data_IF_711793055872
#
_entry.id   IF_711793055872
#
_cell.length_a   1.000
_cell.length_b   1.000
_cell.length_c   1.000
_cell.angle_alpha   90.00
_cell.angle_beta   90.00
_cell.angle_gamma   90.00
#
_symmetry.space_group_name_H-M   'P 1'
#
loop_
_entity.id
_entity.type
_entity.pdbx_description
1 polymer ?
#
# COMPACT_ATOMS: atom_id res chain seq x y z
N UNK A 1 -5.66 16.37 -34.38
CA UNK A 1 -6.38 16.23 -34.21
C UNK A 1 -6.89 14.31 -34.22
N UNK A 2 -6.45 13.74 -33.81
CA UNK A 2 -5.98 12.42 -33.43
C UNK A 2 -7.42 11.81 -32.66
N UNK A 3 -7.96 12.23 -31.76
CA UNK A 3 -8.12 12.21 -30.42
C UNK A 3 -9.83 11.24 -30.50
N UNK A 4 -10.61 11.57 -30.98
CA UNK A 4 -12.06 10.95 -31.47
C UNK A 4 -12.08 9.30 -31.74
N UNK A 5 -11.31 9.41 -32.88
CA UNK A 5 -10.79 8.36 -33.24
C UNK A 5 -10.37 6.85 -32.25
N UNK A 6 -9.46 7.16 -31.43
CA UNK A 6 -9.30 6.49 -30.42
C UNK A 6 -9.78 6.16 -29.47
N UNK A 7 -10.80 7.32 -29.29
CA UNK A 7 -11.77 6.97 -28.10
C UNK A 7 -12.79 5.88 -28.52
N UNK A 8 -13.26 6.01 -29.36
CA UNK A 8 -13.80 5.11 -30.07
C UNK A 8 -13.57 3.43 -30.25
N UNK A 9 -12.16 3.53 -30.88
CA UNK A 9 -11.56 2.36 -31.13
C UNK A 9 -11.78 1.43 -29.53
N UNK A 10 -11.02 1.93 -28.52
CA UNK A 10 -10.84 1.67 -27.26
C UNK A 10 -12.50 1.47 -26.45
N UNK A 11 -13.12 1.72 -26.63
CA UNK A 11 -14.54 1.79 -26.12
C UNK A 11 -15.56 0.38 -27.21
N UNK A 12 -15.49 0.50 -28.17
CA UNK A 12 -15.64 -0.75 -28.92
C UNK A 12 -14.72 -2.24 -28.64
N UNK A 13 -13.87 -1.53 -28.36
CA UNK A 13 -12.83 -2.87 -27.72
C UNK A 13 -13.11 -3.37 -26.64
N UNK A 14 -13.47 -2.52 -25.70
CA UNK A 14 -14.09 -2.78 -23.99
C UNK A 14 -15.45 -3.79 -24.68
N UNK A 15 -16.22 -2.74 -25.18
CA UNK A 15 -17.69 -3.84 -25.54
C UNK A 15 -17.52 -5.28 -26.01
N UNK A 16 -16.49 -5.00 -27.24
CA UNK A 16 -16.59 -6.84 -27.89
C UNK A 16 -15.74 -7.80 -26.45
N UNK A 17 -14.69 -6.93 -25.70
CA UNK A 17 -14.68 -8.22 -24.45
C UNK A 17 -15.85 -8.35 -23.68
N UNK A 18 -16.49 -7.41 -22.90
CA UNK A 18 -17.65 -7.51 -22.03
C UNK A 18 -18.54 -8.26 -22.74
N UNK A 19 -18.88 -8.64 -24.28
CA UNK A 19 -19.76 -9.34 -25.08
C UNK A 19 -19.03 -10.66 -24.77
N UNK A 20 -17.58 -10.57 -24.98
CA UNK A 20 -17.31 -12.41 -25.38
C UNK A 20 -17.05 -12.74 -23.59
N UNK A 21 -17.08 -12.38 -23.08
CA UNK A 21 -17.25 -12.47 -21.27
C UNK A 21 -18.80 -13.19 -21.00
N UNK A 22 -19.48 -11.89 -21.22
CA UNK A 22 -20.62 -12.54 -21.36
C UNK A 22 -21.31 -13.53 -21.51
N UNK A 23 -21.37 -14.16 -23.09
CA UNK A 23 -20.98 -15.13 -23.70
C UNK A 23 -20.50 -16.64 -22.92
N UNK A 24 -19.43 -16.55 -22.52
CA UNK A 24 -18.53 -17.66 -21.41
C UNK A 24 -19.40 -17.85 -20.17
N UNK A 25 -19.91 -16.72 -19.85
CA UNK A 25 -20.20 -16.75 -18.29
C UNK A 25 -21.89 -17.33 -18.74
N UNK A 26 -23.07 -17.13 -19.89
CA UNK A 26 -24.14 -17.79 -20.33
C UNK A 26 -23.77 -18.83 -20.49
N UNK A 27 -22.51 -19.69 -21.54
CA UNK A 27 -22.37 -20.65 -21.73
C UNK A 27 -21.83 -22.37 -19.79
N UNK A 28 -20.85 -21.01 -19.35
CA UNK A 28 -20.88 -21.66 -17.93
C UNK A 28 -22.31 -21.82 -16.73
N UNK A 29 -22.84 -20.55 -16.90
CA UNK A 29 -23.70 -20.92 -16.12
C UNK A 29 -25.31 -22.00 -16.51
N UNK A 30 -25.38 -22.21 -17.99
CA UNK A 30 -26.54 -23.16 -18.69
C UNK A 30 -25.36 -24.38 -18.22
N UNK A 31 -24.35 -25.26 -18.34
CA UNK A 31 -23.44 -26.03 -18.15
C UNK A 31 -23.64 -26.71 -16.34
N UNK A 32 -23.59 -25.26 -15.92
CA UNK A 32 -23.93 -25.58 -14.16
C UNK A 32 -25.34 -26.11 -13.76
N UNK A 33 -26.42 -26.10 -14.65
CA UNK A 33 -27.73 -25.84 -14.44
C UNK A 33 -28.35 -26.77 -15.37
N UNK A 34 -27.94 -27.99 -15.95
CA UNK A 34 -28.41 -28.26 -17.26
C UNK A 34 -30.20 -29.34 -17.20
N UNK A 35 -30.38 -29.34 -15.80
CA UNK A 35 -32.02 -29.25 -15.58
C UNK A 35 -33.00 -27.88 -15.85
N UNK A 36 -32.17 -26.83 -16.03
CA UNK A 36 -32.87 -25.38 -15.93
C UNK A 36 -32.93 -24.55 -17.05
N UNK A 37 -33.93 -24.50 -17.20
CA UNK A 37 -33.85 -22.90 -18.74
C UNK A 37 -32.81 -22.09 -18.21
N UNK A 38 -32.44 -21.71 -19.11
CA UNK A 38 -31.68 -20.11 -19.64
C UNK A 38 -31.93 -19.08 -18.73
N UNK A 39 -33.49 -18.93 -18.98
CA UNK A 39 -33.99 -17.79 -18.18
C UNK A 39 -34.02 -17.85 -16.93
N UNK A 40 -34.20 -19.15 -16.30
CA UNK A 40 -33.63 -19.35 -14.77
C UNK A 40 -31.94 -18.78 -14.53
N UNK A 41 -31.30 -19.61 -15.42
CA UNK A 41 -29.95 -19.00 -15.25
C UNK A 41 -29.39 -17.41 -15.29
N UNK A 42 -30.12 -16.74 -16.23
CA UNK A 42 -29.91 -15.43 -16.26
C UNK A 42 -30.56 -14.71 -15.10
N UNK A 43 -31.89 -14.63 -14.72
CA UNK A 43 -32.22 -14.75 -13.41
C UNK A 43 -31.24 -14.64 -12.26
N UNK A 44 -30.90 -15.65 -11.72
CA UNK A 44 -30.31 -15.71 -11.34
C UNK A 44 -28.72 -15.50 -10.57
N UNK A 45 -28.04 -15.23 -12.05
CA UNK A 45 -26.81 -14.18 -11.95
C UNK A 45 -26.58 -13.06 -12.82
N UNK A 46 -27.55 -12.79 -13.60
CA UNK A 46 -27.47 -11.46 -13.84
C UNK A 46 -28.57 -10.13 -12.89
N UNK A 47 -28.03 -9.53 -11.99
CA UNK A 47 -28.72 -8.83 -11.42
C UNK A 47 -28.65 -7.34 -11.95
N UNK A 48 -29.44 -6.50 -11.34
CA UNK A 48 -29.52 -4.92 -11.31
C UNK A 48 -28.74 -4.50 -10.39
N UNK A 49 -27.42 -3.66 -10.89
CA UNK A 49 -26.17 -3.12 -10.13
C UNK A 49 -26.42 -1.36 -10.62
N UNK A 50 -27.39 -0.50 -10.05
CA UNK A 50 -27.39 1.30 -10.59
C UNK A 50 -28.34 1.25 -11.49
N UNK A 51 -27.63 1.94 -12.71
CA UNK A 51 -28.66 1.85 -13.48
C UNK A 51 -28.58 0.46 -14.67
N UNK A 52 -27.56 -0.29 -14.33
CA UNK A 52 -27.12 -1.09 -15.13
C UNK A 52 -27.49 -2.26 -14.65
N UNK A 53 -28.71 -3.37 -15.96
CA UNK A 53 -29.69 -3.86 -15.46
C UNK A 53 -29.09 -5.31 -15.59
N UNK A 54 -27.85 -5.47 -16.53
CA UNK A 54 -27.23 -6.67 -16.66
C UNK A 54 -25.84 -6.87 -16.23
N UNK A 55 -25.66 -7.02 -14.77
CA UNK A 55 -24.57 -7.24 -14.03
C UNK A 55 -24.50 -8.26 -13.82
N UNK A 56 -23.27 -8.95 -13.71
CA UNK A 56 -23.34 -10.71 -13.59
C UNK A 56 -22.67 -10.44 -11.59
N UNK A 57 -23.30 -11.31 -11.26
CA UNK A 57 -22.83 -11.30 -10.27
C UNK A 57 -22.76 -12.63 -8.97
N UNK A 58 -22.47 -13.14 -8.30
CA UNK A 58 -22.40 -14.02 -6.49
C UNK A 58 -22.54 -14.15 -5.86
N UNK A 59 -23.12 -14.27 -4.77
CA UNK A 59 -23.23 -14.44 -3.17
C UNK A 59 -21.63 -14.48 -2.84
N UNK A 60 -21.32 -13.91 -2.27
CA UNK A 60 -19.54 -13.63 -1.37
C UNK A 60 -20.50 -14.58 0.12
N UNK A 61 -20.04 -15.21 0.65
CA UNK A 61 -20.65 -16.35 1.88
C UNK A 61 -19.60 -16.08 3.24
N UNK A 62 -18.89 -14.62 3.02
CA UNK A 62 -18.22 -14.60 3.59
C UNK A 62 -17.94 -12.82 3.98
N UNK A 63 -18.55 -12.13 2.56
CA UNK A 63 -18.49 -10.48 2.76
C UNK A 63 -20.09 -10.18 3.27
N UNK A 64 -20.98 -11.04 3.15
CA UNK A 64 -22.80 -10.74 3.35
C UNK A 64 -23.20 -9.93 2.48
N UNK A 65 -22.44 -10.06 1.06
CA UNK A 65 -22.54 -9.09 -0.28
C UNK A 65 -22.97 -9.53 -1.32
N UNK A 66 -23.40 -9.03 -2.26
CA UNK A 66 -23.39 -9.72 -3.64
C UNK A 66 -21.68 -9.10 -4.31
N UNK A 67 -21.26 -9.95 -5.03
CA UNK A 67 -20.16 -9.27 -5.59
C UNK A 67 -20.53 -9.46 -7.27
N UNK A 68 -20.35 -8.13 -7.46
CA UNK A 68 -20.52 -8.23 -8.75
C UNK A 68 -18.90 -7.93 -9.87
N UNK A 69 -19.05 -8.54 -11.14
CA UNK A 69 -18.18 -8.24 -12.37
C UNK A 69 -17.98 -6.97 -12.47
N UNK A 70 -16.70 -6.74 -12.06
CA UNK A 70 -15.89 -5.16 -12.63
C UNK A 70 -16.52 -5.54 -13.93
N UNK A 71 -17.13 -4.46 -15.01
CA UNK A 71 -16.97 -4.59 -16.10
C UNK A 71 -15.61 -3.46 -16.49
N UNK A 72 -15.42 -3.30 -18.10
CA UNK A 72 -13.93 -2.72 -18.82
C UNK A 72 -14.42 -1.43 -19.04
N UNK A 73 -15.79 -0.84 -18.42
CA UNK A 73 -16.19 0.44 -18.62
C UNK A 73 -15.79 1.17 -17.62
N UNK A 74 -15.76 0.72 -16.33
CA UNK A 74 -15.42 0.75 -14.93
C UNK A 74 -14.01 1.54 -14.81
N UNK A 75 -13.40 0.71 -15.64
CA UNK A 75 -11.78 0.74 -15.40
C UNK A 75 -11.67 2.70 -16.33
N UNK A 76 -11.09 3.72 -16.16
CA UNK A 76 -11.08 4.37 -16.73
C UNK A 76 -9.72 5.34 -17.78
N UNK A 77 -9.84 4.85 -19.08
CA UNK A 77 -9.22 5.34 -19.90
C UNK A 77 -7.67 6.35 -19.63
N UNK A 78 -6.48 6.27 -18.97
CA UNK A 78 -5.77 7.30 -18.17
C UNK A 78 -4.68 7.29 -19.15
N UNK A 79 -4.63 8.10 -20.14
CA UNK A 79 -3.73 8.47 -21.02
C UNK A 79 -2.24 8.98 -20.36
N UNK A 80 -1.30 8.16 -21.16
CA UNK A 80 0.24 8.58 -19.83
C UNK A 80 0.90 9.49 -21.07
N UNK A 81 1.02 10.65 -21.53
CA UNK A 81 1.78 11.43 -21.97
C UNK A 81 3.11 11.07 -22.50
N UNK A 82 3.36 10.85 -23.42
CA UNK A 82 4.42 10.37 -24.23
C UNK A 82 5.90 11.06 -23.60
N UNK A 83 7.10 10.20 -23.76
CA UNK A 83 8.38 11.25 -23.58
C UNK A 83 8.36 12.74 -24.66
N UNK A 84 9.42 13.08 -24.24
CA UNK A 84 9.68 14.53 -25.56
C UNK A 84 11.00 13.87 -26.57
N UNK A 85 10.84 13.65 -27.46
CA UNK A 85 11.61 13.41 -28.67
C UNK A 85 12.25 12.41 -27.78
N UNK A 86 13.68 12.70 -28.14
CA UNK A 86 14.77 11.97 -27.29
C UNK A 86 15.09 11.56 -25.57
N UNK A 87 14.65 12.43 -25.14
CA UNK A 87 15.10 12.39 -23.51
C UNK A 87 15.20 11.62 -23.14
N UNK A 88 15.95 11.28 -21.65
CA UNK A 88 15.97 10.28 -21.44
C UNK A 88 16.50 10.86 -19.93
N UNK A 89 16.23 10.25 -18.83
CA UNK A 89 16.09 10.05 -17.24
C UNK A 89 17.43 10.49 -16.85
N UNK A 90 18.56 10.23 -17.50
CA UNK A 90 20.09 10.68 -18.02
C UNK A 90 20.58 11.46 -18.63
N UNK A 91 19.49 12.56 -19.26
CA UNK A 91 20.22 13.81 -20.14
C UNK A 91 20.73 14.80 -19.49
N UNK A 92 19.86 14.99 -18.08
CA UNK A 92 20.66 16.09 -17.53
C UNK A 92 19.47 17.39 -16.87
N UNK A 93 18.41 16.67 -17.57
CA UNK A 93 17.09 17.66 -17.74
C UNK A 93 16.14 17.75 -16.65
N UNK A 94 16.64 17.75 -15.42
CA UNK A 94 15.92 17.90 -14.12
C UNK A 94 15.01 18.03 -14.18
N UNK A 95 14.67 19.12 -14.45
CA UNK A 95 13.26 20.20 -14.45
C UNK A 95 12.41 19.35 -15.18
N UNK A 96 12.45 18.79 -16.40
CA UNK A 96 11.90 18.12 -17.53
C UNK A 96 11.35 16.91 -16.63
N UNK A 97 12.10 15.90 -16.10
CA UNK A 97 11.67 14.89 -15.51
C UNK A 97 10.91 15.04 -14.24
N UNK A 98 11.25 16.08 -12.86
CA UNK A 98 10.81 16.61 -11.85
C UNK A 98 8.94 16.80 -12.38
N UNK A 99 9.11 17.76 -13.44
CA UNK A 99 7.57 17.93 -13.58
C UNK A 99 6.68 17.03 -13.85
N UNK A 100 7.57 16.01 -14.88
CA UNK A 100 6.96 14.52 -15.37
C UNK A 100 6.68 13.85 -14.02
N UNK A 101 7.44 13.88 -13.08
CA UNK A 101 7.10 12.58 -12.16
C UNK A 101 5.87 13.44 -11.43
N UNK A 102 6.10 14.65 -10.88
CA UNK A 102 4.52 15.46 -10.16
C UNK A 102 3.40 15.00 -11.24
N UNK A 103 3.21 15.48 -12.34
CA UNK A 103 1.84 15.29 -12.79
C UNK A 103 1.58 13.34 -13.23
N UNK A 104 2.65 12.64 -13.20
CA UNK A 104 2.30 11.34 -13.32
C UNK A 104 0.99 10.64 -13.06
N UNK A 105 0.26 10.17 -13.56
CA UNK A 105 -1.22 9.45 -13.26
C UNK A 105 -0.88 8.70 -11.80
N UNK A 106 -0.18 8.01 -11.67
CA UNK A 106 0.00 7.09 -10.54
C UNK A 106 0.93 7.78 -9.29
N UNK A 107 1.38 9.12 -9.94
CA UNK A 107 1.79 9.89 -8.69
C UNK A 107 0.09 10.59 -7.47
N UNK A 108 0.43 9.49 -6.12
CA UNK A 108 -0.96 10.40 -5.41
C UNK A 108 -0.74 11.94 -5.24
N UNK A 109 -2.09 12.22 -5.22
CA UNK A 109 -2.44 14.10 -4.82
C UNK A 109 -1.34 14.34 -3.39
N UNK A 110 -1.60 13.57 -2.88
CA UNK A 110 -0.52 14.19 -1.26
C UNK A 110 0.80 14.11 -1.79
N UNK A 111 1.27 13.26 -2.55
CA UNK A 111 2.84 13.31 -2.73
C UNK A 111 3.33 14.38 -4.15
N UNK A 112 2.69 14.51 -4.90
CA UNK A 112 2.81 15.72 -5.82
C UNK A 112 2.35 17.01 -5.40
N UNK A 113 1.40 16.99 -4.03
CA UNK A 113 1.86 18.35 -2.93
C UNK A 113 2.89 18.46 -2.62
N UNK A 114 3.42 17.54 -1.91
CA UNK A 114 4.72 17.76 -1.32
C UNK A 114 5.66 18.03 -1.98
N UNK A 115 6.13 17.09 -3.10
CA UNK A 115 6.90 17.30 -3.65
C UNK A 115 6.86 18.57 -4.47
N UNK A 116 5.85 19.42 -5.10
CA UNK A 116 5.27 20.47 -5.50
C UNK A 116 6.04 21.86 -4.41
N UNK A 117 6.16 21.67 -3.38
CA UNK A 117 6.03 22.26 -1.87
C UNK A 117 7.51 22.36 -1.25
N UNK A 118 8.11 20.96 -1.72
CA UNK A 118 9.47 20.96 -1.25
C UNK A 118 10.56 20.91 -2.55
N UNK A 119 10.11 21.64 -3.42
CA UNK A 119 10.62 21.67 -4.85
C UNK A 119 11.87 20.73 -5.21
N UNK A 120 10.84 20.06 -5.26
CA UNK A 120 11.08 18.27 -5.79
C UNK A 120 12.81 18.16 -4.92
N UNK A 121 13.00 18.16 -3.71
CA UNK A 121 14.10 17.93 -3.02
C UNK A 121 13.32 16.65 -1.38
N UNK A 122 14.18 16.17 -0.99
CA UNK A 122 14.01 15.34 -0.08
C UNK A 122 14.34 16.18 1.55
N UNK A 123 13.60 16.24 2.36
CA UNK A 123 13.61 17.20 3.46
C UNK A 123 14.73 16.41 4.47
N UNK A 124 15.71 15.29 4.19
CA UNK A 124 16.05 14.67 5.07
C UNK A 124 17.70 14.97 4.49
N UNK A 125 17.81 14.69 2.80
CA UNK A 125 19.23 14.47 2.21
C UNK A 125 19.46 15.90 1.75
N UNK A 126 18.65 16.45 1.18
CA UNK A 126 18.15 17.57 0.26
C UNK A 126 18.23 17.53 -0.84
N UNK A 127 19.32 16.19 -1.74
CA UNK A 127 18.82 15.65 -3.26
C UNK A 127 17.62 15.50 -3.29
N UNK A 128 17.79 16.06 -4.56
CA UNK A 128 16.30 16.09 -5.45
C UNK A 128 15.65 14.50 -6.31
N UNK A 129 14.74 14.40 -6.27
CA UNK A 129 13.73 13.19 -6.44
C UNK A 129 14.03 12.87 -7.95
N UNK A 130 14.44 11.96 -8.43
CA UNK A 130 14.83 11.17 -9.39
C UNK A 130 13.74 10.60 -10.07
N UNK A 131 13.63 9.94 -11.57
CA UNK A 131 12.73 8.77 -11.62
C UNK A 131 13.15 7.85 -10.91
N UNK A 132 12.83 6.49 -10.77
CA UNK A 132 12.77 5.07 -10.21
C UNK A 132 12.94 5.55 -8.51
N UNK A 133 13.19 6.75 -8.32
CA UNK A 133 13.16 6.85 -6.66
C UNK A 133 11.38 6.59 -5.79
N UNK A 134 11.72 5.62 -4.73
CA UNK A 134 10.83 5.57 -3.94
C UNK A 134 10.82 6.68 -2.83
N UNK A 135 9.57 7.25 -3.24
CA UNK A 135 9.26 8.55 -2.42
C UNK A 135 7.76 7.75 -1.48
N UNK A 136 8.68 8.39 0.26
CA UNK A 136 7.43 8.19 1.23
C UNK A 136 7.21 8.98 2.33
N UNK A 137 6.24 9.26 2.06
CA UNK A 137 5.46 10.77 3.16
C UNK A 137 5.86 9.85 4.51
N UNK A 138 6.49 11.13 5.26
CA UNK A 138 6.68 10.92 6.56
C UNK A 138 6.44 11.85 7.60
N UNK A 139 5.92 11.96 8.59
CA UNK A 139 5.85 12.87 9.55
C UNK A 139 7.01 14.10 10.27
N UNK A 140 7.39 15.20 10.18
CA UNK A 140 7.97 16.32 10.94
C UNK A 140 8.26 15.89 11.88
N UNK A 141 6.73 15.96 13.15
CA UNK A 141 7.01 15.38 13.94
C UNK A 141 6.30 14.16 14.19
N UNK A 142 7.21 13.15 14.85
CA UNK A 142 6.42 11.70 14.43
C UNK A 142 5.32 11.68 15.43
N UNK A 143 4.13 10.76 14.81
CA UNK A 143 3.16 10.27 15.61
C UNK A 143 3.11 9.70 17.30
N UNK A 144 4.10 9.09 17.29
CA UNK A 144 4.46 8.87 18.45
C UNK A 144 4.79 9.96 19.83
N UNK A 145 4.98 11.30 19.05
CA UNK A 145 5.75 12.60 19.83
C UNK A 145 4.70 13.52 19.84
N UNK A 146 3.45 13.30 19.69
CA UNK A 146 2.01 14.13 19.13
C UNK A 146 2.15 14.36 17.72
N UNK A 147 2.40 14.08 17.07
CA UNK A 147 2.63 15.14 15.34
C UNK A 147 0.99 14.28 14.73
N UNK A 148 1.04 15.40 14.59
CA UNK A 148 -0.81 15.18 13.79
C UNK A 148 -0.71 14.93 12.50
N UNK A 149 -1.81 14.48 11.61
CA UNK A 149 -1.72 14.77 10.57
C UNK A 149 -2.58 15.55 9.70
N UNK A 150 -1.58 16.53 9.35
CA UNK A 150 -1.26 17.82 8.24
C UNK A 150 -0.69 18.15 7.56
N UNK A 151 -0.96 18.65 6.45
CA UNK A 151 0.45 19.26 5.72
C UNK A 151 1.79 19.78 6.03
N UNK A 152 1.27 20.34 7.07
CA UNK A 152 2.39 21.23 7.75
C UNK A 152 3.22 20.84 8.22
N UNK A 153 2.84 19.30 9.08
CA UNK A 153 3.42 18.58 9.43
C UNK A 153 4.01 17.20 8.61
N UNK A 154 3.70 16.98 6.69
CA UNK A 154 4.05 16.03 6.16
C UNK A 154 5.19 16.24 5.77
N UNK A 155 6.40 15.47 5.58
CA UNK A 155 7.18 15.66 4.79
C UNK A 155 7.73 14.38 3.64
N UNK A 156 8.15 14.64 2.19
CA UNK A 156 8.66 13.65 1.48
C UNK A 156 9.47 13.17 1.84
N UNK A 157 10.18 11.86 1.57
CA UNK A 157 11.81 11.20 1.96
C UNK A 157 11.78 10.48 0.94
N UNK A 158 13.19 10.24 0.84
CA UNK A 158 13.49 8.47 -0.08
C UNK A 158 13.44 7.74 1.14
N UNK A 159 13.12 6.60 0.59
CA UNK A 159 12.76 5.27 1.52
C UNK A 159 13.30 5.09 2.60
N UNK A 160 15.21 4.85 1.92
CA UNK A 160 16.65 4.90 2.81
C UNK A 160 16.60 5.93 4.34
N UNK A 161 15.55 7.54 3.36
CA UNK A 161 16.04 8.40 4.00
C UNK A 161 14.97 8.20 5.63
N UNK A 162 14.31 8.06 5.24
CA UNK A 162 12.45 7.66 6.00
C UNK A 162 13.26 6.30 7.04
N UNK A 163 13.76 5.72 6.83
CA UNK A 163 14.35 4.49 7.24
C UNK A 163 15.36 5.35 8.54
N UNK A 164 16.58 5.61 8.29
CA UNK A 164 17.40 6.23 8.94
C UNK A 164 16.73 7.52 9.70
N UNK A 165 15.74 8.41 9.35
CA UNK A 165 15.41 9.39 10.35
C UNK A 165 14.29 8.71 11.26
N UNK A 166 13.21 7.45 10.76
CA UNK A 166 12.39 6.97 11.74
C UNK A 166 13.89 5.98 12.73
N UNK A 167 14.94 5.41 12.66
CA UNK A 167 16.07 5.50 13.57
C UNK A 167 16.41 6.20 14.57
N UNK A 168 16.71 7.17 13.80
CA UNK A 168 16.83 8.48 14.57
C UNK A 168 15.80 8.75 15.69
N UNK A 169 14.66 8.88 15.39
CA UNK A 169 13.47 9.52 16.39
C UNK A 169 12.90 8.27 17.03
N UNK A 170 13.45 7.15 16.86
CA UNK A 170 13.48 5.95 18.14
C UNK A 170 14.98 6.08 19.39
N UNK A 171 15.31 6.49 18.76
CA UNK A 171 16.86 6.28 19.57
C UNK A 171 16.86 7.59 20.72
N UNK A 172 15.96 8.33 20.19
CA UNK A 172 15.84 10.08 21.86
C UNK A 172 14.65 9.23 22.28
N UNK A 173 14.24 8.24 22.19
CA UNK A 173 13.32 7.58 23.80
C UNK A 173 14.72 7.42 24.83
N UNK A 174 14.71 8.14 25.96
CA UNK A 174 14.92 8.19 27.24
C UNK A 174 14.61 6.83 27.45
N UNK A 175 14.72 6.00 26.88
CA UNK A 175 15.06 4.56 28.00
C UNK A 175 15.92 4.93 28.96
N UNK A 176 15.24 5.51 30.55
CA UNK A 176 15.97 4.99 31.41
C UNK A 176 15.80 3.79 31.81
N UNK A 177 17.00 2.97 31.73
CA UNK A 177 17.62 1.69 32.32
C UNK A 177 17.56 2.01 33.80
N UNK A 178 16.82 1.55 34.17
CA UNK A 178 16.64 1.07 35.49
C UNK A 178 17.70 0.00 35.22
N UNK A 179 18.52 0.19 35.61
CA UNK A 179 19.82 -1.17 36.24
C UNK A 179 18.98 -1.83 37.70
N UNK A 180 18.13 -2.32 37.47
CA UNK A 180 18.00 -2.64 38.57
C UNK A 180 18.83 -3.59 39.02
N UNK A 181 19.93 -3.70 40.08
CA UNK A 181 21.29 -4.28 40.34
C UNK A 181 20.70 -5.35 41.12
N UNK A 182 21.16 -6.76 40.12
CA UNK A 182 20.77 -8.09 41.22
C UNK A 182 21.17 -7.84 42.55
N UNK A 183 19.75 -7.73 43.44
CA UNK A 183 20.14 -7.94 44.75
C UNK A 183 20.96 -9.05 45.15
N UNK A 184 22.06 -9.04 46.47
CA UNK A 184 23.05 -9.95 46.48
C UNK A 184 21.73 -11.06 47.05
N UNK A 185 22.10 -12.33 46.40
CA UNK A 185 21.47 -13.46 46.79
C UNK A 185 22.52 -13.91 48.33
N UNK A 186 21.67 -13.91 49.61
CA UNK A 186 22.16 -14.60 50.74
C UNK A 186 22.74 -15.63 50.53
N UNK A 187 24.23 -15.60 50.41
CA UNK A 187 24.91 -16.86 50.67
C UNK A 187 25.14 -17.60 52.15
N UNK A 188 23.65 -18.60 51.93
CA UNK A 188 23.88 -19.92 52.80
C UNK A 188 25.84 -20.02 53.31
N UNK A 189 25.96 -19.40 54.12
CA UNK A 189 27.44 -20.26 54.87
C UNK A 189 27.17 -21.41 55.85
N UNK A 190 28.05 -22.69 55.69
CA UNK A 190 27.90 -23.74 55.88
C UNK A 190 28.21 -23.11 57.22
N UNK A 191 28.26 -23.54 58.88
CA UNK A 191 28.63 -22.91 59.95
C UNK A 191 29.34 -24.59 60.61
N UNK A 192 30.55 -24.20 60.23
CA UNK A 192 31.54 -25.36 61.17
C UNK A 192 31.86 -25.22 62.60
N UNK A 193 31.05 -25.87 63.64
CA UNK A 193 31.40 -26.32 64.31
C UNK A 193 32.11 -27.03 64.97
N UNK A 194 33.19 -27.00 65.63
CA UNK A 194 34.58 -28.03 65.52
C UNK A 194 34.17 -28.28 67.33
N UNK A 195 33.97 -29.57 67.90
CA UNK A 195 34.23 -29.85 69.04
C UNK A 195 34.46 -31.57 69.25
N UNK A 196 35.79 -31.66 69.64
CA UNK A 196 35.94 -33.22 69.81
C UNK A 196 35.33 -33.92 71.21
N UNK A 197 35.55 -34.76 71.16
CA UNK A 197 35.63 -36.48 72.29
C UNK A 197 33.85 -36.45 72.98
N UNK A 198 33.79 -38.08 72.98
CA UNK A 198 34.28 -38.90 73.21
C UNK A 198 33.35 -40.22 73.53
N UNK A 199 34.03 -41.11 73.55
CA UNK A 199 33.89 -42.65 74.28
C UNK A 199 32.44 -42.66 74.02
N UNK A 200 32.21 -44.05 73.49
CA UNK A 200 31.88 -45.30 73.63
C UNK A 200 31.37 -46.13 74.88
N UNK A 201 30.34 -47.02 74.20
CA UNK A 201 30.46 -48.60 74.56
C UNK A 201 29.05 -49.35 74.04
N UNK A 202 29.46 -50.57 73.95
CA UNK A 202 28.79 -51.96 73.56
C UNK A 202 27.27 -51.72 73.61
#
# INVERSE_FOLDING_TARGET
MVYPLLLLYFTRLRNAIDHLITQRLIAWARSRHPNKAISWAVRKYWKTKGNDNWSFSTWEEGMRKTAHLIQHNEFPIIRHIKVKGNSSPFDGNQVYWSNRMGKHPEMPKRTATLLKQQQGKCCFCGLTFKDGDKLEVDHIIPKAKGGKDTYSNFQLLHRHCHDTKTSQDRGMCDKHQIIEEPDEGKLSRPVLQTSRRGDSSA
#
